data_IF_410762962537
#
_entry.id   IF_410762962537
#
_cell.length_a   1.000
_cell.length_b   1.000
_cell.length_c   1.000
_cell.angle_alpha   90.00
_cell.angle_beta   90.00
_cell.angle_gamma   90.00
#
_symmetry.space_group_name_H-M   'P 1'
#
loop_
_entity.id
_entity.type
_entity.pdbx_description
1 polymer ?
#
# COMPACT_ATOMS: atom_id res chain seq x y z
N UNK A 1 -4.67 11.37 21.10
CA UNK A 1 -3.25 10.44 21.73
C UNK A 1 -2.12 10.69 21.38
N UNK A 2 -1.05 10.71 21.40
CA UNK A 2 0.18 10.99 21.44
C UNK A 2 0.28 9.67 20.10
N UNK A 3 -0.35 8.73 20.52
CA UNK A 3 -0.53 7.57 19.00
C UNK A 3 -1.52 8.05 18.03
N UNK A 4 -2.62 8.65 18.00
CA UNK A 4 -3.04 9.32 16.86
C UNK A 4 -2.40 10.23 16.26
N UNK A 5 -1.52 11.37 16.89
CA UNK A 5 -0.76 12.34 16.30
C UNK A 5 0.35 11.52 15.91
N UNK A 6 1.06 10.46 15.99
CA UNK A 6 1.71 9.47 15.26
C UNK A 6 0.89 9.05 14.10
N UNK A 7 -0.09 8.78 13.92
CA UNK A 7 -0.78 7.95 13.15
C UNK A 7 -0.46 8.78 11.85
N UNK A 8 -1.61 10.01 11.96
CA UNK A 8 -1.37 11.21 11.51
C UNK A 8 -0.20 11.39 10.36
N UNK A 9 1.15 11.90 11.37
CA UNK A 9 2.05 12.46 10.58
C UNK A 9 2.72 11.45 9.46
N UNK A 10 2.16 9.82 10.20
CA UNK A 10 2.43 9.34 9.20
C UNK A 10 2.19 8.92 7.90
N UNK A 11 0.45 9.30 7.61
CA UNK A 11 0.05 9.73 7.04
C UNK A 11 0.27 10.66 5.71
N UNK A 12 0.82 11.58 6.75
CA UNK A 12 1.40 13.36 6.07
C UNK A 12 3.05 12.92 5.11
N UNK A 13 3.49 12.36 5.79
CA UNK A 13 5.15 11.75 5.63
C UNK A 13 5.19 10.56 4.02
N UNK A 14 3.96 9.53 4.58
CA UNK A 14 3.56 9.05 3.26
C UNK A 14 3.21 9.84 1.88
N UNK A 15 2.74 10.66 2.11
CA UNK A 15 2.17 11.72 0.96
C UNK A 15 3.26 12.49 0.56
N UNK A 16 4.35 13.02 1.50
CA UNK A 16 5.04 13.73 0.92
C UNK A 16 6.32 12.74 -0.02
N UNK A 17 6.19 11.41 0.52
CA UNK A 17 7.17 10.59 -0.14
C UNK A 17 6.76 10.26 -0.92
N UNK A 18 5.58 10.06 -1.70
CA UNK A 18 4.88 9.43 -2.92
C UNK A 18 5.31 10.57 -3.71
N UNK A 19 4.89 11.67 -3.47
CA UNK A 19 4.83 12.99 -4.09
C UNK A 19 6.77 13.45 -4.58
N UNK A 20 7.31 13.55 -3.51
CA UNK A 20 8.69 13.57 -4.08
C UNK A 20 9.49 12.59 -4.85
N UNK A 21 9.09 11.47 -4.83
CA UNK A 21 9.37 10.56 -5.65
C UNK A 21 8.59 10.07 -6.90
N UNK A 22 7.99 10.79 -7.20
CA UNK A 22 6.32 11.01 -8.66
C UNK A 22 5.77 9.57 -8.72
N UNK A 23 6.23 8.65 -7.05
CA UNK A 23 5.90 7.03 -7.42
C UNK A 23 4.27 7.02 -7.94
N UNK A 24 4.52 5.76 -9.04
CA UNK A 24 3.78 6.07 -10.35
C UNK A 24 2.89 4.52 -9.96
N UNK A 25 3.34 3.34 -9.29
CA UNK A 25 3.16 2.57 -8.65
C UNK A 25 3.55 2.30 -7.69
N UNK A 26 2.98 1.34 -6.31
CA UNK A 26 3.35 1.21 -5.47
C UNK A 26 2.93 0.06 -4.34
N UNK A 27 3.80 -0.78 -3.84
CA UNK A 27 3.14 -1.65 -2.39
C UNK A 27 3.42 -0.69 -1.37
N UNK A 28 2.04 -0.96 -0.53
CA UNK A 28 2.36 -0.11 1.03
C UNK A 28 2.27 -0.99 1.83
N UNK A 29 3.14 -1.14 3.10
CA UNK A 29 3.37 -2.72 4.02
C UNK A 29 3.22 -1.65 5.04
N UNK A 30 1.86 -2.06 5.65
CA UNK A 30 1.26 -1.96 7.22
C UNK A 30 1.16 -3.12 7.99
N UNK A 31 1.28 -3.10 9.57
CA UNK A 31 1.29 -3.51 10.36
C UNK A 31 0.14 -4.56 10.57
N UNK A 32 -0.79 -3.41 10.53
CA UNK A 32 -2.44 -4.09 10.70
C UNK A 32 -3.67 -3.57 10.09
N UNK A 33 -4.74 -4.43 9.58
CA UNK A 33 -5.34 -4.40 9.09
C UNK A 33 -6.63 -2.90 9.39
N UNK A 34 -6.58 -2.25 10.73
CA UNK A 34 -7.00 -0.63 10.74
C UNK A 34 -5.76 -0.07 9.93
N UNK A 35 -4.58 0.04 10.42
CA UNK A 35 -3.67 0.81 9.49
C UNK A 35 -4.09 0.87 8.38
N UNK A 36 -4.21 -0.11 7.62
CA UNK A 36 -4.64 -0.35 5.63
C UNK A 36 -5.73 0.52 5.83
N UNK A 37 -7.12 0.33 6.49
CA UNK A 37 -8.25 1.46 6.08
C UNK A 37 -7.63 2.53 6.52
N UNK A 38 -6.98 2.89 7.56
CA UNK A 38 -6.73 4.38 8.06
C UNK A 38 -6.10 4.72 7.05
N UNK A 39 -5.17 4.41 6.06
CA UNK A 39 -4.55 4.72 5.61
C UNK A 39 -5.11 4.94 4.00
N UNK A 40 -5.98 4.47 3.30
CA UNK A 40 -7.16 4.16 2.48
C UNK A 40 -7.84 5.09 2.37
N UNK A 41 -8.71 5.82 4.03
CA UNK A 41 -9.44 6.28 4.20
C UNK A 41 -8.76 8.27 4.07
N UNK A 42 -7.60 8.11 4.51
CA UNK A 42 -6.50 9.26 4.19
C UNK A 42 -6.46 9.46 2.73
N UNK A 43 -5.87 8.52 1.81
CA UNK A 43 -5.70 8.49 0.56
C UNK A 43 -7.24 9.01 0.07
N UNK A 44 -8.17 8.90 0.29
CA UNK A 44 -10.07 9.59 0.05
C UNK A 44 -10.09 10.82 0.41
N UNK A 45 -9.81 11.10 1.64
CA UNK A 45 -10.03 12.22 1.79
C UNK A 45 -8.91 13.38 0.87
N UNK A 46 -8.00 13.19 0.26
CA UNK A 46 -6.76 13.36 -1.09
C UNK A 46 -7.64 13.29 -2.02
N UNK A 47 -8.87 12.64 -2.32
CA UNK A 47 -9.34 12.96 -3.76
C UNK A 47 -8.87 11.27 -4.34
N UNK A 48 -8.29 10.37 -3.69
CA UNK A 48 -7.38 8.95 -3.93
C UNK A 48 -8.64 8.14 -4.11
N UNK A 49 -8.32 6.97 -3.71
CA UNK A 49 -9.06 5.66 -2.73
C UNK A 49 -9.54 5.04 -3.89
N UNK A 50 -10.03 3.93 -3.71
CA UNK A 50 -10.14 2.18 -4.53
C UNK A 50 -11.58 2.32 -5.34
N UNK A 51 -12.22 3.63 -5.73
CA UNK A 51 -12.97 4.21 -6.75
C UNK A 51 -12.49 5.27 -7.81
N UNK A 52 -11.40 5.60 -7.62
CA UNK A 52 -10.30 6.85 -8.37
C UNK A 52 -9.23 5.94 -9.03
N UNK A 53 -9.71 6.29 -10.50
CA UNK A 53 -8.46 5.65 -11.45
C UNK A 53 -7.41 6.85 -11.81
N UNK A 54 -6.58 6.59 -12.37
CA UNK A 54 -5.47 7.90 -12.99
C UNK A 54 -4.99 8.30 -11.54
N UNK A 55 -5.29 8.59 -10.79
CA UNK A 55 -4.96 9.77 -9.69
C UNK A 55 -3.70 8.88 -8.29
N UNK A 56 -2.99 10.20 -8.15
CA UNK A 56 -1.84 9.53 -7.59
C UNK A 56 -2.17 9.23 -6.56
N UNK A 57 -3.43 8.88 -5.19
CA UNK A 57 -3.72 8.37 -4.24
C UNK A 57 -3.92 7.80 -4.63
N UNK A 58 -5.01 7.14 -6.00
CA UNK A 58 -5.89 5.59 -6.12
C UNK A 58 -5.10 4.77 -5.86
N UNK A 59 -6.06 4.21 -4.82
CA UNK A 59 -5.30 2.98 -4.37
C UNK A 59 -6.28 1.41 -3.27
N UNK A 60 -6.38 0.37 -3.07
CA UNK A 60 -7.21 -0.92 -2.75
C UNK A 60 -5.93 -0.92 -1.13
N UNK A 61 -6.93 -1.82 -0.56
CA UNK A 61 -6.72 -2.50 0.66
C UNK A 61 -6.48 -3.81 0.33
N UNK A 62 -5.49 -4.78 0.80
CA UNK A 62 -5.69 -6.41 0.65
C UNK A 62 -4.99 -6.67 2.18
N UNK A 63 -6.38 -7.38 3.00
CA UNK A 63 -5.53 -7.62 4.28
C UNK A 63 -7.12 -8.68 4.96
N UNK A 64 -6.43 -9.38 5.72
CA UNK A 64 -7.93 -10.32 6.09
C UNK A 64 -9.36 -10.28 6.08
N UNK A 65 -9.52 -9.03 6.91
CA UNK A 65 -11.11 -8.79 6.77
C UNK A 65 -11.63 -8.42 5.86
N UNK A 66 -10.74 -8.00 4.18
CA UNK A 66 -11.42 -8.19 3.15
C UNK A 66 -12.18 -9.08 2.72
N UNK A 67 -13.44 -8.88 2.45
CA UNK A 67 -13.98 -10.14 1.63
C UNK A 67 -12.86 -11.19 0.46
N UNK A 68 -13.24 -12.20 0.40
CA UNK A 68 -12.44 -13.06 -0.40
C UNK A 68 -12.22 -12.48 -2.26
N UNK A 69 -13.58 -12.04 -2.24
CA UNK A 69 -13.74 -11.83 -3.71
C UNK A 69 -13.25 -10.22 -3.99
N UNK A 70 -13.16 -9.06 -2.94
CA UNK A 70 -12.97 -8.25 -2.78
C UNK A 70 -11.23 -7.86 -2.66
N UNK A 71 -10.87 -8.93 -2.01
CA UNK A 71 -9.18 -8.83 -2.15
C UNK A 71 -8.77 -9.62 -3.78
N UNK A 72 -9.14 -10.53 -4.43
CA UNK A 72 -9.58 -10.66 -5.60
C UNK A 72 -9.07 -9.17 -6.67
N UNK A 73 -10.48 -8.68 -6.64
CA UNK A 73 -10.80 -7.10 -7.23
C UNK A 73 -10.00 -6.29 -6.63
N UNK A 74 -8.87 -5.97 -5.24
CA UNK A 74 -8.78 -5.21 -5.56
C UNK A 74 -6.86 -5.49 -6.02
N UNK A 75 -6.62 -6.65 -5.94
CA UNK A 75 -5.28 -7.43 -6.65
C UNK A 75 -5.21 -7.00 -7.96
N UNK A 76 -6.49 -7.17 -8.61
CA UNK A 76 -6.72 -7.09 -10.27
C UNK A 76 -6.71 -5.97 -10.29
N UNK A 77 -7.39 -4.54 -9.82
CA UNK A 77 -7.38 -3.46 -10.04
C UNK A 77 -5.81 -2.64 -9.30
N UNK A 78 -4.88 -3.21 -8.95
CA UNK A 78 -3.55 -3.16 -8.99
C UNK A 78 -2.91 -3.48 -9.81
N UNK A 79 -2.87 -4.66 -10.21
CA UNK A 79 -2.61 -5.12 -11.37
C UNK A 79 -2.76 -4.77 -12.40
N UNK A 80 -3.80 -4.18 -12.96
CA UNK A 80 -4.05 -3.89 -14.29
C UNK A 80 -3.98 -2.59 -14.40
N UNK A 81 -3.36 -1.68 -13.51
CA UNK A 81 -3.26 -0.32 -13.08
C UNK A 81 -4.01 0.79 -13.25
N UNK A 82 -5.03 0.02 -12.83
CA UNK A 82 -6.50 0.74 -12.03
C UNK A 82 -6.11 1.52 -11.20
N UNK A 83 -5.31 1.40 -9.85
CA UNK A 83 -4.78 2.12 -9.30
C UNK A 83 -3.57 2.01 -8.70
N UNK A 84 -2.80 2.91 -8.28
CA UNK A 84 -1.48 3.41 -8.13
C UNK A 84 -0.97 2.93 -7.12
N UNK A 85 -1.70 2.22 -5.97
CA UNK A 85 -0.93 1.87 -4.55
C UNK A 85 -1.80 0.52 -4.19
N UNK A 86 -1.58 -0.24 -3.44
CA UNK A 86 -2.22 -1.35 -2.66
C UNK A 86 -1.24 -1.06 -1.11
N UNK A 87 -2.01 -0.98 -0.43
CA UNK A 87 -2.10 -1.37 0.59
C UNK A 87 -2.49 -2.69 1.54
N UNK A 88 -1.08 -3.27 1.91
CA UNK A 88 -1.54 -4.88 2.46
C UNK A 88 -0.60 -4.92 3.93
N UNK A 89 -1.04 -5.98 4.35
CA UNK A 89 -0.48 -6.94 5.75
C UNK A 89 0.54 -7.91 5.32
N UNK A 90 1.51 -7.62 5.82
CA UNK A 90 2.39 -9.00 5.58
C UNK A 90 1.56 -10.27 5.01
N UNK A 91 0.76 -10.54 5.95
CA UNK A 91 -0.16 -12.39 5.71
C UNK A 91 -0.62 -11.80 4.47
N UNK A 92 -1.29 -11.01 3.99
CA UNK A 92 -2.35 -11.03 3.40
C UNK A 92 -0.92 -10.90 1.64
N UNK A 93 0.31 -10.25 1.66
CA UNK A 93 1.14 -9.72 0.98
C UNK A 93 1.46 -11.65 0.71
N UNK A 94 1.83 -12.57 1.28
CA UNK A 94 2.43 -13.58 0.79
C UNK A 94 1.56 -14.51 -0.09
N UNK A 95 2.13 -15.00 -0.91
CA UNK A 95 1.52 -15.25 -2.00
C UNK A 95 0.62 -14.72 -3.31
N UNK A 96 0.69 -13.41 -3.03
CA UNK A 96 0.79 -12.25 -4.29
C UNK A 96 1.67 -12.37 -4.65
N UNK A 97 1.45 -13.17 -6.29
CA UNK A 97 1.97 -12.83 -7.64
C UNK A 97 2.23 -11.18 -8.07
N UNK A 98 2.48 -10.58 -7.47
CA UNK A 98 3.40 -9.11 -7.43
C UNK A 98 4.66 -8.86 -7.54
N UNK A 99 5.54 -8.44 -8.02
CA UNK A 99 6.85 -8.30 -8.02
C UNK A 99 7.41 -7.24 -9.29
N UNK A 100 9.02 -6.57 -9.38
CA UNK A 100 9.08 -6.10 -10.05
C UNK A 100 8.81 -4.28 -10.17
N UNK A 101 7.67 -4.07 -9.20
CA UNK A 101 7.32 -2.66 -8.62
C UNK A 101 8.48 -1.45 -8.30
N UNK A 102 8.31 -0.51 -8.99
CA UNK A 102 9.67 0.68 -8.98
C UNK A 102 9.73 0.97 -7.50
N UNK A 103 8.50 0.60 -6.67
CA UNK A 103 8.68 1.37 -5.01
C UNK A 103 7.47 0.05 -4.29
N UNK A 104 8.67 0.44 -3.31
CA UNK A 104 7.89 -0.02 -1.91
C UNK A 104 7.85 0.75 -0.73
N UNK A 105 6.81 0.95 0.05
CA UNK A 105 7.06 1.80 1.23
C UNK A 105 6.49 0.94 2.30
N UNK A 106 7.22 0.75 3.12
CA UNK A 106 7.04 0.13 4.75
C UNK A 106 6.91 1.07 5.31
N UNK A 107 5.13 1.31 5.69
CA UNK A 107 5.02 1.88 6.42
C UNK A 107 4.37 2.20 7.67
N UNK A 108 5.17 1.36 7.88
CA UNK A 108 5.35 0.13 9.66
C UNK A 108 6.09 -0.36 9.48
N UNK A 109 7.06 -0.36 10.14
CA UNK A 109 8.60 -1.54 9.97
C UNK A 109 7.64 -2.81 10.64
N UNK A 110 8.15 -3.88 10.17
CA UNK A 110 8.17 -5.33 9.94
C UNK A 110 8.95 -5.67 11.85
N UNK A 111 8.34 -6.42 12.60
CA UNK A 111 8.97 -6.89 13.70
C UNK A 111 9.72 -8.23 13.47
N UNK A 112 9.75 -8.87 12.47
CA UNK A 112 10.44 -9.61 12.11
C UNK A 112 11.45 -9.39 10.57
N UNK A 113 12.85 -9.77 10.82
CA UNK A 113 14.23 -9.40 9.97
C UNK A 113 13.24 -9.84 8.36
N UNK A 114 12.61 -10.84 8.64
CA UNK A 114 12.42 -12.02 7.23
C UNK A 114 11.08 -11.34 6.83
N UNK A 115 10.51 -10.49 7.17
CA UNK A 115 9.18 -9.75 6.53
C UNK A 115 9.92 -8.46 6.16
N UNK A 116 11.07 -7.82 6.58
CA UNK A 116 11.34 -6.92 5.91
C UNK A 116 11.90 -6.98 4.76
N UNK A 117 12.96 -8.71 4.13
CA UNK A 117 13.25 -8.88 3.23
C UNK A 117 12.58 -9.51 2.32
N UNK A 118 11.01 -10.36 2.54
CA UNK A 118 10.44 -10.21 1.57
C UNK A 118 9.62 -8.93 1.36
N UNK A 119 9.56 -7.99 1.99
CA UNK A 119 8.86 -6.59 1.44
C UNK A 119 9.06 -6.32 0.55
N UNK A 120 11.00 -6.30 0.62
CA UNK A 120 11.88 -5.25 -0.74
C UNK A 120 12.05 -6.41 -1.51
N UNK A 121 12.10 -7.34 -1.22
CA UNK A 121 11.57 -8.12 -2.39
C UNK A 121 10.45 -8.21 -3.63
N UNK A 122 9.51 -7.62 -3.15
CA UNK A 122 8.75 -6.87 -4.15
C UNK A 122 8.51 -5.72 -5.22
N UNK A 123 9.73 -4.91 -4.34
CA UNK A 123 10.66 -3.91 -5.38
C UNK A 123 11.69 -4.43 -6.08
N UNK A 124 11.84 -4.22 -7.29
CA UNK A 124 13.08 -4.45 -8.15
C UNK A 124 13.09 -4.33 -9.92
N UNK A 125 14.05 -4.19 -10.55
CA UNK A 125 13.92 -3.64 -12.16
C UNK A 125 13.25 -5.05 -12.63
N UNK A 126 12.38 -4.77 -13.25
CA UNK A 126 11.44 -5.79 -13.77
C UNK A 126 11.67 -4.85 -15.15
N UNK A 127 13.00 -5.06 -15.94
CA UNK A 127 13.41 -3.79 -17.06
C UNK A 127 13.36 -2.79 -17.31
N UNK A 128 13.57 -1.93 -16.94
CA UNK A 128 14.38 -0.82 -17.47
C UNK A 128 15.74 -0.70 -18.62
#
# INVERSE_FOLDING_TARGET
TLSEAVKLLKGEYCVQAINKFKMDKALIFCRTKIDCDNLEHYFIKLGGGPKVQNHQFSCVCLHADRAPDERKQNLEKFKNNQTRLLICTDVAARGIDVSGLPFVINYTLPDEKENYIHRIGRVGRADR
#
